data_IF_465829905654
#
_entry.id   IF_465829905654
#
_cell.length_a   1.000
_cell.length_b   1.000
_cell.length_c   1.000
_cell.angle_alpha   90.00
_cell.angle_beta   90.00
_cell.angle_gamma   90.00
#
_symmetry.space_group_name_H-M   'P 1'
#
loop_
_entity.id
_entity.type
_entity.pdbx_description
1 polymer ?
#
# COMPACT_ATOMS: atom_id res chain seq x y z
N UNK A 1 20.49 -9.76 14.65
CA UNK A 1 20.54 -9.91 13.27
C UNK A 1 19.57 -9.98 12.14
N UNK A 2 19.88 -9.24 10.81
CA UNK A 2 19.23 -9.06 10.04
C UNK A 2 18.98 -9.75 9.05
N UNK A 3 17.70 -11.09 9.45
CA UNK A 3 18.29 -12.48 8.45
C UNK A 3 18.11 -11.94 6.93
N UNK A 4 19.74 -11.73 6.30
CA UNK A 4 19.92 -12.20 4.93
C UNK A 4 19.32 -13.49 4.04
N UNK A 5 17.96 -14.03 4.54
CA UNK A 5 18.26 -15.12 4.02
C UNK A 5 16.79 -14.33 3.64
N UNK A 6 16.24 -15.59 1.87
CA UNK A 6 15.32 -15.04 1.48
C UNK A 6 14.08 -15.78 2.02
N UNK A 7 12.60 -15.17 2.17
CA UNK A 7 11.66 -15.62 3.18
C UNK A 7 11.27 -16.90 2.56
N UNK A 8 10.92 -17.49 3.25
CA UNK A 8 9.92 -19.05 3.33
C UNK A 8 9.01 -18.92 2.11
N UNK A 9 7.71 -19.50 1.58
CA UNK A 9 6.97 -19.84 0.95
C UNK A 9 5.97 -19.38 1.86
N UNK A 10 6.14 -19.74 2.86
CA UNK A 10 5.00 -19.68 4.33
C UNK A 10 5.23 -18.48 4.18
N UNK A 11 6.32 -17.84 5.13
CA UNK A 11 6.55 -16.56 5.50
C UNK A 11 6.14 -15.78 4.53
N UNK A 12 6.50 -15.50 2.90
CA UNK A 12 5.88 -14.48 1.59
C UNK A 12 4.47 -14.54 2.37
N UNK A 13 3.86 -15.90 1.98
CA UNK A 13 2.29 -15.67 1.99
C UNK A 13 1.50 -15.10 3.08
N UNK A 14 2.65 -15.54 4.34
CA UNK A 14 1.54 -14.50 5.38
C UNK A 14 2.22 -13.04 5.49
N UNK A 15 2.95 -12.64 4.73
CA UNK A 15 2.97 -11.54 4.97
C UNK A 15 2.03 -10.41 3.42
N UNK A 16 1.96 -11.22 2.19
CA UNK A 16 0.96 -10.66 1.71
C UNK A 16 -0.36 -11.12 2.34
N UNK A 17 -0.69 -12.20 3.36
CA UNK A 17 -1.94 -12.06 3.78
C UNK A 17 -2.40 -10.34 4.87
N UNK A 18 -0.95 -10.17 5.33
CA UNK A 18 -1.35 -9.12 6.56
C UNK A 18 -1.23 -7.70 5.77
N UNK A 19 -0.48 -7.81 4.25
CA UNK A 19 -0.68 -6.79 3.24
C UNK A 19 -1.93 -6.18 2.78
N UNK A 20 -2.65 -7.97 2.41
CA UNK A 20 -4.29 -7.70 1.91
C UNK A 20 -4.90 -7.02 3.02
N UNK A 21 -5.07 -7.17 4.80
CA UNK A 21 -5.32 -7.28 5.43
C UNK A 21 -5.66 -5.89 5.82
N UNK A 22 -4.17 -5.52 5.87
CA UNK A 22 -4.32 -3.89 6.15
C UNK A 22 -4.70 -2.73 5.19
N UNK A 23 -4.67 -3.32 3.55
CA UNK A 23 -5.04 -2.45 2.53
C UNK A 23 -6.43 -2.27 2.26
N UNK A 24 -7.43 -3.61 2.30
CA UNK A 24 -8.65 -3.93 2.71
C UNK A 24 -9.12 -2.65 4.00
N UNK A 25 -8.22 -2.70 5.56
CA UNK A 25 -9.00 -1.52 6.46
C UNK A 25 -8.65 -0.47 5.87
N UNK A 26 -7.87 0.02 4.93
CA UNK A 26 -7.68 1.55 4.60
C UNK A 26 -8.39 1.57 3.50
N UNK A 27 -8.80 1.12 2.63
CA UNK A 27 -9.90 1.15 1.61
C UNK A 27 -11.12 1.45 2.24
N UNK A 28 -11.60 0.40 3.28
CA UNK A 28 -12.67 0.66 4.28
C UNK A 28 -13.20 1.87 4.85
N UNK A 29 -11.85 2.78 5.31
CA UNK A 29 -11.72 3.47 6.06
C UNK A 29 -11.10 5.34 5.24
N UNK A 30 -11.50 5.23 4.09
CA UNK A 30 -10.89 6.09 3.12
C UNK A 30 -9.55 6.91 3.70
N UNK A 31 -8.34 5.67 3.21
CA UNK A 31 -7.02 5.78 3.71
C UNK A 31 -6.36 6.27 5.24
N UNK A 32 -7.45 6.19 6.17
CA UNK A 32 -7.42 6.91 7.69
C UNK A 32 -6.01 5.87 8.23
N UNK A 33 -4.93 5.80 8.07
CA UNK A 33 -3.85 4.85 8.80
C UNK A 33 -3.95 5.12 10.43
N UNK A 34 -4.99 6.13 11.15
CA UNK A 34 -4.53 5.47 12.48
C UNK A 34 -5.60 4.72 13.23
N UNK A 35 -6.91 4.48 11.90
CA UNK A 35 -7.38 3.37 12.07
C UNK A 35 -7.04 1.65 11.83
N UNK A 36 -6.26 1.99 11.29
CA UNK A 36 -5.22 0.75 10.77
C UNK A 36 -4.30 0.48 11.61
N UNK A 37 -3.61 0.99 12.20
CA UNK A 37 -2.53 1.17 12.63
C UNK A 37 -2.01 -0.16 13.50
N UNK A 38 -3.08 -1.27 13.97
CA UNK A 38 -2.73 -2.19 14.48
C UNK A 38 -2.25 -3.60 13.67
N UNK A 39 -2.77 -3.32 12.22
CA UNK A 39 -2.88 -3.97 11.10
C UNK A 39 -1.09 -3.53 10.42
N UNK A 40 -1.12 -2.15 10.26
CA UNK A 40 -0.28 -1.95 9.88
C UNK A 40 1.51 -2.54 10.83
N UNK A 41 1.29 -2.94 11.93
CA UNK A 41 2.53 -3.61 12.93
C UNK A 41 2.21 -4.91 12.64
N UNK A 42 1.30 -5.79 12.39
CA UNK A 42 1.34 -6.81 11.85
C UNK A 42 1.90 -6.96 10.36
N UNK A 43 1.46 -5.91 9.74
CA UNK A 43 1.78 -5.80 8.45
C UNK A 43 3.66 -5.78 8.46
N UNK A 44 4.24 -4.80 9.34
CA UNK A 44 5.41 -4.32 9.17
C UNK A 44 6.23 -5.12 10.19
N UNK A 45 5.96 -6.55 10.88
CA UNK A 45 6.37 -7.32 12.02
C UNK A 45 6.70 -8.88 10.74
N UNK A 46 5.65 -9.12 9.63
CA UNK A 46 5.33 -9.97 9.07
C UNK A 46 6.18 -9.88 8.11
N UNK A 47 6.35 -8.84 7.31
CA UNK A 47 7.21 -8.56 5.90
C UNK A 47 8.22 -7.93 6.17
N UNK A 48 9.35 -8.32 4.94
CA UNK A 48 10.95 -7.62 5.01
C UNK A 48 10.40 -6.00 4.70
N UNK A 49 11.23 -5.19 5.51
CA UNK A 49 11.03 -3.52 5.22
C UNK A 49 11.29 -3.36 3.86
N UNK A 50 12.15 -4.12 2.81
CA UNK A 50 11.95 -3.59 1.88
C UNK A 50 11.25 -3.91 1.33
N UNK A 51 10.01 -4.98 1.26
CA UNK A 51 8.80 -5.48 0.69
C UNK A 51 7.80 -4.27 0.97
N UNK A 52 7.53 -3.88 2.61
CA UNK A 52 6.86 -3.03 3.13
C UNK A 52 6.99 -1.69 2.00
N UNK A 53 8.00 -1.06 1.93
CA UNK A 53 8.15 0.21 1.21
C UNK A 53 8.51 0.33 -0.29
N UNK A 54 8.47 -0.92 -0.82
CA UNK A 54 7.99 -1.69 -2.06
C UNK A 54 6.48 -1.18 -2.36
N UNK A 55 5.34 -2.38 -1.53
CA UNK A 55 3.92 -2.29 -1.50
C UNK A 55 3.13 -0.85 -1.49
N UNK A 56 4.08 -0.08 -0.14
CA UNK A 56 3.33 1.03 0.28
C UNK A 56 3.42 2.05 -1.25
N UNK A 57 4.31 2.43 -1.97
CA UNK A 57 4.65 2.80 -2.88
C UNK A 57 3.72 2.05 -4.33
N UNK A 58 3.64 1.15 -4.08
CA UNK A 58 2.70 0.32 -5.06
C UNK A 58 0.95 1.04 -5.33
N UNK A 59 0.44 1.14 -3.77
CA UNK A 59 -0.40 1.44 -3.16
C UNK A 59 -1.04 2.76 -3.75
N UNK A 60 -0.30 3.31 -3.76
CA UNK A 60 -0.16 4.81 -3.47
C UNK A 60 -0.04 5.24 -5.18
N UNK A 61 0.77 4.45 -6.48
CA UNK A 61 0.28 4.58 -7.39
C UNK A 61 -1.04 3.74 -7.72
N UNK A 62 -1.60 2.72 -7.58
CA UNK A 62 -2.64 2.14 -7.92
C UNK A 62 -3.95 2.86 -7.48
N UNK A 63 -3.94 3.85 -5.98
CA UNK A 63 -4.90 4.64 -5.74
C UNK A 63 -4.76 5.73 -6.90
N UNK A 64 -3.86 6.62 -7.37
CA UNK A 64 -3.84 7.71 -8.56
C UNK A 64 -3.87 7.26 -9.42
N UNK A 65 -4.00 5.79 -9.97
CA UNK A 65 -4.12 5.39 -10.96
C UNK A 65 -5.53 5.37 -11.16
N UNK A 66 -5.92 4.96 -10.65
CA UNK A 66 -7.85 4.86 -9.93
C UNK A 66 -8.43 6.12 -10.20
N UNK A 67 -7.87 6.77 -9.33
CA UNK A 67 -8.38 8.44 -9.30
C UNK A 67 -8.20 8.96 -10.94
N UNK A 68 -7.02 9.04 -11.71
CA UNK A 68 -6.95 9.30 -13.06
C UNK A 68 -8.12 8.15 -14.05
N UNK A 69 -8.53 7.07 -13.83
CA UNK A 69 -9.34 6.09 -14.77
C UNK A 69 -10.85 6.98 -14.21
N UNK A 70 -10.96 7.23 -12.98
CA UNK A 70 -12.41 7.92 -12.68
C UNK A 70 -12.73 9.31 -12.90
N UNK A 71 -11.13 10.61 -13.26
CA UNK A 71 -11.88 11.52 -12.81
C UNK A 71 -11.38 11.97 -14.14
N UNK A 72 -10.38 11.26 -15.27
CA UNK A 72 -10.49 11.32 -16.51
C UNK A 72 -9.01 12.28 -16.42
N UNK A 73 -8.40 12.12 -17.74
CA UNK A 73 -7.60 12.92 -17.96
C UNK A 73 -7.15 14.10 -17.61
N UNK A 74 -6.90 14.92 -16.85
CA UNK A 74 -7.18 16.92 -16.92
C UNK A 74 -5.36 17.19 -17.35
N UNK A 75 -5.43 17.82 -19.13
CA UNK A 75 -4.43 18.40 -19.19
C UNK A 75 -3.78 19.30 -18.41
N UNK A 76 -2.84 19.66 -18.33
CA UNK A 76 -2.42 20.85 -17.31
C UNK A 76 -2.76 22.27 -18.09
N UNK A 77 -3.01 22.01 -19.19
CA UNK A 77 -3.22 23.60 -20.10
C UNK A 77 -4.59 23.90 -19.42
N UNK A 78 -5.30 23.49 -19.08
CA UNK A 78 -7.13 23.44 -18.31
C UNK A 78 -6.84 24.17 -16.79
N UNK A 79 -6.01 23.97 -16.14
CA UNK A 79 -5.58 24.40 -14.73
C UNK A 79 -4.98 26.01 -14.62
N UNK A 80 -5.44 27.02 -15.84
CA UNK A 80 -4.34 28.12 -15.70
C UNK A 80 -5.10 29.29 -16.93
N UNK A 81 -5.83 29.23 -16.77
CA UNK A 81 -6.65 30.52 -17.36
C UNK A 81 -7.79 30.46 -16.50
N UNK A 82 -7.73 31.95 -15.74
CA UNK A 82 -8.44 32.71 -15.15
C UNK A 82 -7.80 34.13 -15.47
#
# INVERSE_FOLDING_TARGET
AARMAAPTRQERAACWGARDEFWQCLDSHADDAAKCEKLRRAFESRCPQQWVKHFDKRRDFLKYKQKLETEGYIPPEAAGKS
#
